data_IF_268827558015
#
_entry.id   IF_268827558015
#
_cell.length_a   1.000
_cell.length_b   1.000
_cell.length_c   1.000
_cell.angle_alpha   90.00
_cell.angle_beta   90.00
_cell.angle_gamma   90.00
#
_symmetry.space_group_name_H-M   'P 1'
#
loop_
_entity.id
_entity.type
_entity.pdbx_description
1 polymer ?
#
# COMPACT_ATOMS: atom_id res chain seq x y z
N UNK A 1 -27.33 -17.01 -6.49
CA UNK A 1 -25.48 -17.28 -7.42
C UNK A 1 -24.92 -16.38 -6.87
N UNK A 2 -23.79 -16.76 -5.97
CA UNK A 2 -22.59 -15.33 -5.46
C UNK A 2 -22.11 -14.76 -6.31
N UNK A 3 -21.98 -13.42 -6.20
CA UNK A 3 -21.58 -12.22 -7.52
C UNK A 3 -19.95 -11.89 -6.86
N UNK A 4 -19.51 -12.19 -7.42
CA UNK A 4 -17.77 -11.32 -7.51
C UNK A 4 -17.57 -9.80 -7.95
N UNK A 5 -16.96 -9.06 -7.07
CA UNK A 5 -16.89 -7.70 -7.87
C UNK A 5 -14.80 -7.71 -7.87
N UNK A 6 -14.45 -7.20 -9.17
CA UNK A 6 -13.47 -6.90 -9.63
C UNK A 6 -12.88 -5.07 -9.51
N UNK A 7 -11.67 -4.92 -8.76
CA UNK A 7 -11.72 -3.62 -8.59
C UNK A 7 -10.44 -3.34 -9.44
N UNK A 8 -10.39 -2.75 -10.62
CA UNK A 8 -9.81 -2.42 -11.47
C UNK A 8 -9.22 -0.76 -11.83
N UNK A 9 -8.58 0.34 -10.87
CA UNK A 9 -7.39 1.23 -11.27
C UNK A 9 -7.28 1.81 -12.56
N UNK A 10 -7.37 2.47 -13.22
CA UNK A 10 -6.68 2.61 -14.63
C UNK A 10 -6.30 4.16 -14.70
N UNK A 11 -5.33 4.48 -15.68
CA UNK A 11 -5.02 5.70 -15.86
C UNK A 11 -4.02 5.83 -17.39
N UNK A 12 -4.56 6.26 -18.24
CA UNK A 12 -4.23 6.33 -19.30
C UNK A 12 -3.47 4.46 -19.86
N UNK A 13 -3.96 4.38 -19.79
CA UNK A 13 -3.44 2.27 -20.17
C UNK A 13 -4.47 1.68 -21.30
N UNK A 14 -4.49 2.54 -22.39
CA UNK A 14 -5.57 1.67 -23.48
C UNK A 14 -5.01 0.85 -24.25
N UNK A 15 -3.78 0.42 -23.85
CA UNK A 15 -3.13 -0.72 -24.78
C UNK A 15 -3.86 -1.67 -24.33
N UNK A 16 -3.65 -2.17 -22.60
CA UNK A 16 -4.02 -3.13 -21.94
C UNK A 16 -5.45 -3.29 -21.10
N UNK A 17 -6.29 -2.38 -21.72
CA UNK A 17 -7.68 -2.36 -21.66
C UNK A 17 -8.74 -3.76 -21.41
N UNK A 18 -8.58 -3.98 -23.30
CA UNK A 18 -9.45 -4.80 -23.85
C UNK A 18 -9.18 -6.27 -23.62
N UNK A 19 -7.75 -6.34 -22.86
CA UNK A 19 -6.99 -8.34 -22.77
C UNK A 19 -7.07 -8.03 -21.09
N UNK A 20 -7.36 -7.00 -20.93
CA UNK A 20 -7.78 -6.88 -19.57
C UNK A 20 -8.96 -7.38 -18.78
N UNK A 21 -10.05 -7.19 -19.68
CA UNK A 21 -11.29 -7.52 -19.47
C UNK A 21 -11.69 -8.42 -20.16
N UNK A 22 -11.38 -8.85 -21.67
CA UNK A 22 -11.25 -10.62 -21.96
C UNK A 22 -10.73 -11.42 -21.00
N UNK A 23 -9.35 -11.69 -20.12
CA UNK A 23 -8.70 -12.45 -19.54
C UNK A 23 -9.97 -12.59 -18.30
N UNK A 24 -10.47 -11.41 -17.93
CA UNK A 24 -11.90 -12.03 -16.44
C UNK A 24 -12.78 -12.22 -17.35
N UNK A 25 -13.07 -12.19 -18.65
CA UNK A 25 -14.26 -11.95 -18.64
C UNK A 25 -14.17 -13.95 -19.28
N UNK A 26 -13.21 -14.41 -19.92
CA UNK A 26 -12.95 -15.73 -20.03
C UNK A 26 -12.84 -16.94 -18.51
N UNK A 27 -11.86 -15.98 -17.85
CA UNK A 27 -11.84 -16.40 -16.86
C UNK A 27 -13.81 -17.16 -15.82
N UNK A 28 -14.61 -16.17 -16.02
CA UNK A 28 -15.18 -16.04 -15.74
C UNK A 28 -16.51 -17.58 -15.92
N UNK A 29 -16.32 -17.18 -17.60
CA UNK A 29 -16.75 -18.25 -18.34
C UNK A 29 -16.52 -19.67 -18.36
N UNK A 30 -15.25 -19.92 -18.31
CA UNK A 30 -14.54 -21.25 -18.03
C UNK A 30 -14.17 -21.95 -16.70
N UNK A 31 -14.07 -21.08 -15.30
CA UNK A 31 -13.63 -21.56 -14.20
C UNK A 31 -14.30 -21.11 -13.45
N UNK A 32 -14.78 -19.70 -13.46
CA UNK A 32 -16.28 -19.51 -12.23
C UNK A 32 -17.18 -19.51 -13.21
N UNK A 33 -18.03 -19.87 -13.84
CA UNK A 33 -19.33 -20.16 -14.36
C UNK A 33 -20.35 -20.25 -12.88
N UNK A 34 -20.02 -20.77 -11.98
CA UNK A 34 -21.35 -20.58 -11.09
C UNK A 34 -21.24 -19.22 -10.13
N UNK A 35 -20.67 -18.59 -10.80
CA UNK A 35 -20.27 -17.31 -9.96
C UNK A 35 -20.98 -16.04 -10.82
N UNK A 36 -21.86 -15.18 -10.26
CA UNK A 36 -22.09 -14.03 -11.26
C UNK A 36 -20.90 -13.10 -11.18
N UNK A 37 -20.50 -12.48 -11.98
CA UNK A 37 -19.31 -10.87 -11.44
C UNK A 37 -19.82 -9.84 -12.04
N UNK A 38 -19.04 -8.24 -11.50
CA UNK A 38 -18.91 -7.29 -12.16
C UNK A 38 -17.39 -6.79 -11.84
N UNK A 39 -17.08 -6.53 -13.21
CA UNK A 39 -15.74 -5.51 -13.51
C UNK A 39 -15.99 -4.22 -12.97
N UNK A 40 -15.61 -3.72 -12.41
CA UNK A 40 -15.45 -1.52 -11.93
C UNK A 40 -14.27 -1.80 -12.32
N UNK A 41 -13.80 -0.89 -13.16
CA UNK A 41 -12.99 -0.02 -13.71
C UNK A 41 -12.82 1.63 -13.20
N UNK A 42 -12.04 1.91 -12.44
CA UNK A 42 -12.36 3.41 -12.03
C UNK A 42 -10.76 4.09 -13.00
N UNK A 43 -11.83 4.99 -13.90
CA UNK A 43 -10.69 5.66 -14.49
C UNK A 43 -10.48 6.51 -13.64
N UNK A 44 -9.31 7.23 -13.27
CA UNK A 44 -8.65 8.13 -12.95
C UNK A 44 -8.31 9.78 -13.55
N UNK A 45 -9.15 10.05 -14.20
CA UNK A 45 -9.38 11.02 -14.94
C UNK A 45 -7.75 10.85 -16.43
N UNK A 46 -8.24 9.87 -17.44
CA UNK A 46 -7.49 9.49 -18.69
C UNK A 46 -7.96 10.35 -19.47
N UNK A 47 -6.24 10.24 -20.71
CA UNK A 47 -6.85 10.78 -21.97
C UNK A 47 -8.19 10.76 -22.81
N UNK A 48 -8.80 11.33 -23.73
CA UNK A 48 -10.05 11.07 -24.34
C UNK A 48 -9.86 9.47 -24.83
N UNK A 49 -8.88 8.82 -25.46
CA UNK A 49 -8.79 7.66 -26.16
C UNK A 49 -8.72 6.60 -25.72
N UNK A 50 -8.56 6.44 -24.12
CA UNK A 50 -8.94 5.82 -23.10
C UNK A 50 -10.50 5.46 -22.51
N UNK A 51 -10.70 7.47 -22.25
CA UNK A 51 -12.03 6.91 -21.59
C UNK A 51 -12.93 6.49 -23.20
N UNK A 52 -12.77 7.27 -24.34
CA UNK A 52 -13.31 6.28 -25.59
C UNK A 52 -13.57 4.67 -25.41
N UNK A 53 -12.28 4.34 -25.18
CA UNK A 53 -12.18 2.61 -25.04
C UNK A 53 -13.17 1.86 -24.23
N UNK A 54 -12.66 2.93 -23.04
CA UNK A 54 -13.70 1.99 -21.92
C UNK A 54 -15.04 2.04 -22.07
N UNK A 55 -15.63 3.18 -22.37
CA UNK A 55 -17.21 3.62 -23.32
C UNK A 55 -17.78 2.29 -23.91
N UNK A 56 -16.86 2.29 -25.07
CA UNK A 56 -17.09 0.49 -26.06
C UNK A 56 -17.04 -0.42 -25.28
N UNK A 57 -16.22 -0.38 -24.29
CA UNK A 57 -15.85 -1.86 -23.46
C UNK A 57 -17.79 -2.19 -22.79
N UNK A 58 -17.76 -1.45 -21.88
CA UNK A 58 -18.80 -1.29 -21.02
C UNK A 58 -20.45 -1.28 -21.77
N UNK A 59 -20.49 -0.39 -23.20
CA UNK A 59 -21.40 -0.91 -23.93
C UNK A 59 -21.27 -2.04 -24.70
N UNK A 60 -20.45 -2.96 -24.86
CA UNK A 60 -20.23 -3.98 -25.51
C UNK A 60 -20.73 -5.78 -24.13
N UNK A 61 -20.33 -4.96 -22.92
CA UNK A 61 -20.02 -5.95 -21.45
C UNK A 61 -21.13 -5.65 -20.67
N UNK A 62 -22.13 -5.62 -20.22
CA UNK A 62 -23.18 -5.35 -19.08
C UNK A 62 -22.52 -5.66 -17.91
N UNK A 63 -21.50 -7.02 -17.63
CA UNK A 63 -20.54 -7.04 -16.44
C UNK A 63 -19.43 -5.90 -16.01
N UNK A 64 -19.45 -5.43 -17.06
CA UNK A 64 -17.96 -4.33 -16.69
C UNK A 64 -19.17 -2.97 -16.48
N UNK A 65 -18.52 -2.21 -15.71
CA UNK A 65 -18.89 -1.09 -14.83
C UNK A 65 -18.05 0.15 -14.97
N UNK A 66 -18.09 1.08 -15.35
CA UNK A 66 -17.10 2.28 -15.25
C UNK A 66 -17.34 3.31 -14.56
N UNK A 67 -16.11 3.95 -13.85
CA UNK A 67 -16.33 5.16 -12.79
C UNK A 67 -15.51 6.07 -13.70
N UNK A 68 -15.76 7.13 -13.66
CA UNK A 68 -15.29 7.84 -14.52
C UNK A 68 -14.34 9.32 -13.91
N UNK A 69 -13.81 9.46 -12.93
CA UNK A 69 -13.07 10.23 -12.07
C UNK A 69 -13.16 11.44 -12.44
N UNK A 70 -13.07 13.12 -12.06
CA UNK A 70 -13.57 14.28 -12.19
C UNK A 70 -12.19 14.74 -12.43
N UNK A 71 -11.09 14.21 -11.53
CA UNK A 71 -9.61 14.57 -11.55
C UNK A 71 -9.17 13.05 -11.01
N UNK A 72 -7.61 13.43 -11.50
CA UNK A 72 -6.87 12.48 -11.08
C UNK A 72 -6.65 12.57 -9.12
N UNK A 73 -7.06 11.69 -8.88
CA UNK A 73 -7.06 11.57 -6.84
C UNK A 73 -6.21 10.36 -6.66
N UNK A 74 -4.74 10.55 -7.66
CA UNK A 74 -4.45 8.64 -7.25
C UNK A 74 -5.10 7.71 -7.07
N UNK A 75 -4.09 6.21 -7.69
CA UNK A 75 -5.03 5.14 -7.11
C UNK A 75 -5.44 4.61 -6.38
N UNK A 76 -4.67 4.50 -4.88
CA UNK A 76 -5.49 3.95 -3.53
C UNK A 76 -6.79 4.67 -3.49
N UNK A 77 -6.91 5.98 -3.70
CA UNK A 77 -8.72 7.02 -3.66
C UNK A 77 -9.51 6.09 -4.79
N UNK A 78 -8.65 6.24 -5.75
CA UNK A 78 -9.80 5.62 -6.97
C UNK A 78 -9.87 3.99 -6.92
N UNK A 79 -9.52 3.40 -6.76
CA UNK A 79 -9.41 1.79 -6.09
C UNK A 79 -10.42 2.10 -5.25
N UNK A 80 -10.11 2.47 -3.87
CA UNK A 80 -11.39 2.79 -2.85
C UNK A 80 -12.77 3.03 -3.34
N UNK A 81 -12.58 4.23 -3.98
CA UNK A 81 -14.10 4.67 -4.90
C UNK A 81 -14.85 3.53 -5.39
N UNK A 82 -14.09 2.31 -6.23
CA UNK A 82 -14.46 1.02 -6.86
C UNK A 82 -15.07 0.55 -5.85
N UNK A 83 -14.13 0.16 -4.96
CA UNK A 83 -14.64 -0.93 -3.66
C UNK A 83 -16.17 -0.29 -2.56
N UNK A 84 -16.15 0.69 -2.66
CA UNK A 84 -17.37 1.55 -2.42
C UNK A 84 -18.69 1.30 -2.80
N UNK A 85 -18.22 1.11 -4.74
CA UNK A 85 -19.56 1.04 -5.34
C UNK A 85 -19.88 -0.35 -5.61
N UNK A 86 -18.74 -1.39 -5.37
CA UNK A 86 -19.06 -2.60 -5.41
C UNK A 86 -20.33 -3.52 -4.63
N UNK A 87 -21.09 -4.08 -5.14
CA UNK A 87 -22.02 -5.03 -4.56
C UNK A 87 -21.80 -6.32 -4.67
N UNK A 88 -21.12 -7.07 -4.96
CA UNK A 88 -20.74 -8.58 -5.01
C UNK A 88 -20.75 -8.84 -3.07
N UNK A 89 -20.64 -10.29 -3.05
CA UNK A 89 -20.83 -10.87 -2.14
C UNK A 89 -19.26 -10.97 -1.42
N UNK A 90 -18.52 -11.45 -2.26
CA UNK A 90 -16.97 -10.72 -1.93
C UNK A 90 -16.36 -9.78 -3.21
N UNK A 91 -15.26 -9.35 -3.07
CA UNK A 91 -14.31 -8.07 -3.48
C UNK A 91 -12.90 -8.16 -3.90
N UNK A 92 -12.49 -8.71 -4.86
CA UNK A 92 -10.92 -8.34 -5.56
C UNK A 92 -10.73 -6.89 -5.41
N UNK A 93 -9.69 -6.41 -4.27
CA UNK A 93 -9.63 -5.10 -3.77
C UNK A 93 -9.16 -4.84 -5.14
N UNK A 94 -7.82 -4.97 -5.54
CA UNK A 94 -6.91 -4.63 -6.70
C UNK A 94 -6.50 -5.69 -7.68
N UNK A 95 -7.00 -5.29 -8.97
CA UNK A 95 -6.40 -6.02 -10.14
C UNK A 95 -5.78 -5.14 -10.88
N UNK A 96 -4.29 -4.73 -11.58
CA UNK A 96 -4.33 -3.67 -12.48
C UNK A 96 -4.36 -4.24 -13.91
N UNK A 97 -4.82 -2.99 -14.30
CA UNK A 97 -4.76 -2.96 -16.11
C UNK A 97 -3.63 -3.81 -16.42
N UNK A 98 -2.49 -3.77 -16.24
CA UNK A 98 -1.26 -4.00 -16.76
C UNK A 98 -1.30 -5.88 -16.41
N UNK A 99 -2.29 -6.39 -15.88
CA UNK A 99 -2.20 -7.63 -15.47
C UNK A 99 -0.94 -8.28 -14.95
N UNK A 100 0.17 -7.64 -13.96
CA UNK A 100 1.32 -7.99 -13.26
C UNK A 100 0.74 -9.24 -12.22
N UNK A 101 -0.49 -9.12 -11.51
CA UNK A 101 -0.85 -9.92 -10.83
C UNK A 101 -1.88 -11.13 -11.58
N UNK A 102 -1.35 -12.45 -11.97
CA UNK A 102 -1.71 -13.33 -12.82
C UNK A 102 -3.15 -13.26 -12.09
N UNK A 103 -4.46 -13.61 -13.15
CA UNK A 103 -5.69 -13.70 -13.18
C UNK A 103 -6.26 -14.94 -13.01
N UNK A 104 -5.17 -15.91 -13.34
CA UNK A 104 -5.43 -17.37 -13.16
C UNK A 104 -5.20 -17.83 -11.78
N UNK A 105 -4.87 -16.80 -11.02
CA UNK A 105 -4.70 -17.50 -9.35
C UNK A 105 -6.36 -16.82 -8.78
N UNK A 106 -7.11 -15.77 -9.42
CA UNK A 106 -8.22 -15.65 -9.23
C UNK A 106 -9.09 -17.16 -8.31
N UNK A 107 -9.06 -17.86 -9.00
CA UNK A 107 -10.02 -19.42 -8.95
C UNK A 107 -9.43 -20.07 -7.73
N UNK A 108 -8.08 -19.80 -7.31
CA UNK A 108 -7.62 -20.16 -6.15
C UNK A 108 -7.75 -19.43 -4.97
N UNK A 109 -8.39 -18.00 -5.06
CA UNK A 109 -8.68 -16.94 -4.55
C UNK A 109 -10.25 -17.57 -3.66
N UNK A 110 -11.29 -17.73 -4.46
CA UNK A 110 -12.42 -17.90 -4.39
C UNK A 110 -12.41 -19.29 -3.92
N UNK A 111 -12.07 -20.04 -4.12
CA UNK A 111 -11.86 -21.60 -3.81
C UNK A 111 -11.47 -21.20 -2.12
N UNK A 112 -10.82 -20.89 -1.76
CA UNK A 112 -10.20 -20.31 -0.74
C UNK A 112 -11.27 -19.60 0.01
N UNK A 113 -11.40 -18.51 -0.55
CA UNK A 113 -13.11 -18.28 0.46
C UNK A 113 -14.23 -18.62 0.15
N UNK A 114 -14.35 -19.38 -0.26
CA UNK A 114 -15.79 -20.51 0.07
C UNK A 114 -15.70 -21.77 1.13
N UNK A 115 -14.26 -21.89 1.63
CA UNK A 115 -13.60 -22.72 2.54
C UNK A 115 -14.40 -21.86 3.90
N UNK A 116 -14.37 -20.68 3.91
CA UNK A 116 -14.97 -19.96 5.32
C UNK A 116 -13.95 -18.79 5.50
N UNK A 117 -13.05 -18.80 4.77
CA UNK A 117 -12.07 -17.39 4.97
C UNK A 117 -12.61 -16.29 4.80
N UNK A 118 -12.71 -15.18 5.82
CA UNK A 118 -12.89 -13.82 6.02
C UNK A 118 -12.44 -13.02 4.73
N UNK A 119 -11.24 -13.57 3.82
CA UNK A 119 -10.21 -13.01 3.33
C UNK A 119 -8.91 -13.87 2.78
N UNK A 120 -8.66 -13.43 1.42
CA UNK A 120 -7.56 -14.49 0.87
C UNK A 120 -6.75 -13.34 0.45
N UNK A 121 -5.43 -13.45 0.96
CA UNK A 121 -4.38 -12.44 0.34
C UNK A 121 -3.38 -13.02 -0.72
N UNK A 122 -3.07 -12.66 -1.57
CA UNK A 122 -1.90 -12.98 -2.46
C UNK A 122 -0.84 -12.27 -1.88
N UNK A 123 0.26 -13.58 -1.95
CA UNK A 123 1.70 -13.11 -1.61
C UNK A 123 2.71 -13.37 -2.72
N UNK A 124 3.40 -12.22 -2.73
CA UNK A 124 4.26 -12.37 -4.16
C UNK A 124 5.76 -13.20 -3.88
N UNK A 125 5.57 -14.69 -4.09
CA UNK A 125 6.77 -15.61 -3.79
C UNK A 125 8.21 -14.90 -3.74
N UNK A 126 7.76 -14.69 -5.86
CA UNK A 126 9.43 -14.56 -6.33
C UNK A 126 8.94 -12.70 -7.23
N UNK A 127 9.96 -12.38 -7.06
CA UNK A 127 10.50 -11.50 -7.67
C UNK A 127 11.53 -10.88 -8.32
N UNK A 128 11.62 -10.75 -9.38
CA UNK A 128 12.94 -9.73 -10.51
C UNK A 128 13.01 -8.80 -9.59
N UNK A 129 14.16 -8.73 -8.80
CA UNK A 129 14.41 -7.11 -7.95
C UNK A 129 16.13 -7.05 -8.28
N UNK A 130 16.25 -5.87 -8.15
CA UNK A 130 18.12 -5.41 -7.42
C UNK A 130 18.53 -5.55 -6.28
N UNK A 131 19.20 -6.00 -6.09
CA UNK A 131 19.68 -6.09 -4.59
C UNK A 131 19.66 -5.49 -3.63
N UNK A 132 19.74 -4.29 -3.89
CA UNK A 132 20.01 -3.77 -2.79
C UNK A 132 18.25 -3.10 -2.61
N UNK A 133 17.20 -3.29 -3.79
CA UNK A 133 15.69 -3.11 -3.21
C UNK A 133 15.31 -4.19 -2.12
N UNK A 134 15.94 -5.49 -2.66
CA UNK A 134 15.61 -6.73 -1.76
C UNK A 134 16.17 -6.53 -0.49
N UNK A 135 17.50 -5.78 -0.05
CA UNK A 135 17.73 -6.16 1.58
C UNK A 135 16.73 -4.46 1.96
N UNK A 136 16.72 -3.46 1.64
CA UNK A 136 15.12 -2.45 1.87
C UNK A 136 14.04 -2.57 2.34
N UNK A 137 13.90 -4.02 1.46
CA UNK A 137 12.26 -4.35 1.81
C UNK A 137 12.83 -5.63 2.98
N UNK A 138 13.70 -6.54 3.23
CA UNK A 138 13.48 -7.56 3.87
C UNK A 138 13.75 -6.32 5.54
N UNK A 139 14.31 -5.40 5.42
CA UNK A 139 14.64 -4.74 6.81
C UNK A 139 13.01 -3.61 6.73
N UNK A 140 12.35 -3.64 5.93
CA UNK A 140 11.11 -3.31 5.89
C UNK A 140 9.62 -4.04 6.44
N UNK A 141 9.69 -5.05 5.74
CA UNK A 141 9.12 -6.35 6.77
C UNK A 141 9.87 -6.31 7.69
N UNK A 142 11.06 -6.68 8.31
CA UNK A 142 11.35 -6.55 9.73
C UNK A 142 10.76 -5.80 10.51
N UNK A 143 10.90 -4.63 10.40
CA UNK A 143 10.39 -3.34 11.12
C UNK A 143 8.67 -3.92 11.34
N UNK A 144 8.19 -3.82 9.79
CA UNK A 144 6.79 -4.39 10.23
C UNK A 144 6.59 -5.35 10.88
N UNK A 145 7.32 -6.61 11.27
CA UNK A 145 6.81 -7.99 11.97
C UNK A 145 7.28 -7.71 13.48
N UNK A 146 7.95 -6.96 13.89
CA UNK A 146 9.04 -6.44 15.16
C UNK A 146 7.85 -5.70 15.79
N UNK A 147 7.10 -4.79 15.22
CA UNK A 147 6.67 -3.23 15.90
C UNK A 147 4.98 -3.18 14.83
N UNK A 148 4.55 -3.70 14.50
CA UNK A 148 2.70 -4.21 13.99
C UNK A 148 2.36 -4.66 14.95
N UNK A 149 0.78 -4.13 15.46
CA UNK A 149 0.07 -4.98 16.13
C UNK A 149 -0.71 -6.53 15.86
N UNK A 150 -0.29 -6.43 14.16
CA UNK A 150 -0.72 -7.57 13.56
C UNK A 150 -0.16 -8.26 12.67
N UNK A 151 -0.20 -9.84 13.24
CA UNK A 151 0.72 -10.30 12.27
C UNK A 151 0.94 -10.26 10.65
N UNK A 152 1.01 -9.55 10.09
CA UNK A 152 0.75 -9.22 8.72
C UNK A 152 1.83 -10.46 8.12
N UNK A 153 1.43 -11.44 6.88
CA UNK A 153 2.55 -12.02 6.11
C UNK A 153 3.18 -11.26 5.78
N UNK A 154 4.73 -11.85 5.37
CA UNK A 154 5.35 -11.14 4.43
C UNK A 154 4.90 -10.90 2.81
N UNK A 155 5.61 -10.05 2.16
CA UNK A 155 5.44 -10.25 0.94
C UNK A 155 3.88 -10.29 0.34
N UNK A 156 3.08 -9.64 1.14
CA UNK A 156 1.45 -9.33 0.93
C UNK A 156 1.48 -8.14 -0.26
N UNK A 157 0.37 -8.38 -1.05
CA UNK A 157 -0.07 -7.50 -2.40
C UNK A 157 -1.68 -7.05 -1.62
N UNK A 158 -1.80 -6.31 -3.03
CA UNK A 158 -3.22 -5.61 -2.64
C UNK A 158 -4.05 -6.81 -3.45
N UNK A 159 -3.55 -7.50 -4.12
CA UNK A 159 -4.45 -8.80 -4.86
C UNK A 159 -4.93 -9.73 -3.91
N UNK A 160 -6.04 -9.00 -3.54
CA UNK A 160 -6.47 -9.67 -2.05
C UNK A 160 -8.34 -9.69 -2.71
N UNK A 161 -8.92 -10.95 -2.15
CA UNK A 161 -10.58 -11.51 -2.12
C UNK A 161 -10.86 -11.51 -0.62
N UNK A 162 -11.55 -10.47 -0.37
CA UNK A 162 -12.41 -9.95 0.63
C UNK A 162 -13.61 -10.40 0.71
N UNK A 163 -14.68 -10.85 1.62
CA UNK A 163 -15.66 -11.34 2.11
C UNK A 163 -16.99 -9.71 1.85
N UNK A 164 -17.78 -9.41 1.85
CA UNK A 164 -18.50 -8.48 1.67
C UNK A 164 -18.41 -7.92 3.25
N UNK A 165 -18.81 -8.97 4.05
CA UNK A 165 -18.89 -8.40 5.59
C UNK A 165 -17.53 -7.44 6.27
N UNK A 166 -16.51 -7.82 5.55
CA UNK A 166 -15.54 -6.87 5.63
C UNK A 166 -15.32 -5.93 5.07
N UNK A 167 -15.46 -6.17 3.86
CA UNK A 167 -15.49 -5.10 3.10
C UNK A 167 -16.34 -3.88 3.49
N UNK A 168 -17.92 -4.46 4.05
CA UNK A 168 -18.75 -3.03 4.65
C UNK A 168 -18.20 -2.58 5.94
N UNK A 169 -17.30 -3.27 6.24
CA UNK A 169 -16.05 -2.27 7.76
C UNK A 169 -15.30 -1.68 7.34
N UNK A 170 -14.44 -1.98 6.44
CA UNK A 170 -13.34 -0.97 5.69
C UNK A 170 -13.94 0.31 4.68
N UNK A 171 -15.34 0.31 4.23
CA UNK A 171 -15.79 1.24 3.59
C UNK A 171 -16.35 2.33 4.62
N UNK A 172 -16.96 1.57 5.64
CA UNK A 172 -17.08 2.85 7.21
C UNK A 172 -16.08 3.78 7.43
N UNK A 173 -14.70 3.41 7.11
CA UNK A 173 -13.12 3.96 7.45
C UNK A 173 -13.68 5.68 7.06
N UNK A 174 -13.47 6.38 7.50
CA UNK A 174 -13.25 8.07 7.62
C UNK A 174 -11.30 7.57 7.11
N UNK A 175 -10.88 7.00 6.64
CA UNK A 175 -9.29 7.38 6.00
C UNK A 175 -9.22 8.13 4.70
N UNK A 176 -8.50 9.37 4.97
CA UNK A 176 -7.80 9.92 3.36
C UNK A 176 -7.04 9.22 3.29
N UNK A 177 -6.30 8.11 3.50
CA UNK A 177 -5.29 7.19 3.03
C UNK A 177 -5.01 5.88 2.88
N UNK A 178 -6.70 5.23 2.93
CA UNK A 178 -6.46 3.81 3.19
C UNK A 178 -5.44 2.97 3.04
N UNK A 179 -4.53 2.63 3.46
CA UNK A 179 -3.62 1.14 3.24
C UNK A 179 -4.46 -0.19 2.92
N UNK A 180 -4.66 -0.21 1.95
CA UNK A 180 -5.49 -1.41 1.39
C UNK A 180 -5.04 -2.39 1.53
N UNK A 181 -4.03 -2.62 0.86
CA UNK A 181 -2.98 -3.98 1.51
C UNK A 181 -3.08 -4.52 2.63
N UNK A 182 -3.06 -3.51 3.97
CA UNK A 182 -3.45 -4.54 5.52
C UNK A 182 -4.57 -3.67 5.93
N UNK A 183 -5.53 -3.43 5.33
CA UNK A 183 -7.03 -2.82 6.00
C UNK A 183 -7.68 -4.12 6.51
N UNK A 184 -7.60 -4.88 5.53
CA UNK A 184 -8.73 -6.57 5.51
C UNK A 184 -8.22 -7.29 7.32
N UNK A 185 -6.73 -6.98 7.59
CA UNK A 185 -6.28 -7.29 8.94
C UNK A 185 -6.27 -6.85 10.06
N UNK A 186 -6.87 -5.44 9.92
CA UNK A 186 -7.83 -4.56 11.40
C UNK A 186 -9.21 -5.38 11.35
N UNK A 187 -9.57 -6.06 10.55
CA UNK A 187 -11.20 -6.38 10.85
C UNK A 187 -11.29 -7.85 11.10
N UNK A 188 -10.08 -8.88 10.70
CA UNK A 188 -10.44 -10.28 11.16
C UNK A 188 -9.14 -10.75 11.10
N UNK A 189 -8.91 -11.91 11.69
CA UNK A 189 -7.65 -12.99 11.64
C UNK A 189 -7.83 -14.34 10.91
N UNK A 190 -9.54 -14.03 10.27
CA UNK A 190 -9.60 -15.54 9.78
C UNK A 190 -9.23 -15.04 8.28
N UNK A 191 -7.66 -15.66 7.93
CA UNK A 191 -7.68 -15.00 6.59
C UNK A 191 -6.57 -16.50 6.34
N UNK A 192 -6.30 -16.86 5.17
CA UNK A 192 -5.06 -17.24 4.57
C UNK A 192 -4.36 -16.80 3.18
N UNK A 193 -3.15 -17.47 2.47
CA UNK A 193 -2.35 -16.92 1.70
C UNK A 193 -2.28 -17.49 0.42
N UNK A 194 -2.71 -16.99 -0.73
CA UNK A 194 -2.41 -17.78 -1.87
C UNK A 194 -1.06 -17.02 -2.41
N UNK A 195 0.40 -17.80 -3.07
CA UNK A 195 1.33 -17.14 -2.97
C UNK A 195 1.40 -17.44 -4.47
N UNK A 196 1.95 -16.24 -5.21
CA UNK A 196 2.21 -16.23 -7.01
C UNK A 196 3.07 -15.60 -7.09
N UNK A 197 3.58 -15.59 -8.81
CA UNK A 197 4.79 -14.99 -9.00
C UNK A 197 4.37 -13.83 -9.73
N UNK A 198 5.11 -12.73 -9.38
CA UNK A 198 4.51 -11.29 -9.98
C UNK A 198 5.46 -11.05 -11.05
N UNK A 199 4.39 -10.87 -12.16
CA UNK A 199 5.09 -10.57 -13.93
C UNK A 199 5.63 -9.68 -13.82
N UNK A 200 6.56 -9.39 -14.69
CA UNK A 200 6.78 -8.44 -15.51
C UNK A 200 5.70 -7.20 -16.38
N UNK A 201 5.52 -6.50 -16.33
CA UNK A 201 3.90 -5.79 -17.13
C UNK A 201 4.16 -6.26 -18.77
N UNK A 202 3.47 -7.26 -19.49
CA UNK A 202 3.39 -7.59 -20.61
C UNK A 202 3.47 -6.39 -21.97
N UNK A 203 2.52 -5.01 -20.97
CA UNK A 203 2.02 -4.23 -22.41
C UNK A 203 2.30 -2.60 -21.26
N UNK A 204 2.78 -1.59 -21.69
CA UNK A 204 3.07 -0.54 -21.44
C UNK A 204 4.49 -0.53 -20.37
N UNK A 205 4.60 0.82 -20.36
CA UNK A 205 5.46 1.69 -19.50
C UNK A 205 5.25 2.20 -17.67
N UNK A 206 5.85 1.67 -17.19
CA UNK A 206 5.66 2.01 -15.61
C UNK A 206 5.96 3.61 -15.52
N UNK A 207 4.51 4.67 -15.20
CA UNK A 207 4.88 5.84 -15.23
C UNK A 207 4.63 6.64 -13.34
N UNK A 208 5.22 5.35 -12.33
CA UNK A 208 5.93 5.35 -11.28
C UNK A 208 7.50 6.72 -11.04
N UNK A 209 7.30 6.84 -10.83
CA UNK A 209 8.44 7.90 -9.89
C UNK A 209 9.34 7.41 -8.95
N UNK A 210 10.49 7.12 -8.83
CA UNK A 210 11.06 7.48 -7.44
C UNK A 210 10.71 7.77 -6.51
N UNK A 211 10.01 9.05 -6.48
CA UNK A 211 9.50 9.94 -5.60
C UNK A 211 8.06 9.13 -5.09
N UNK A 212 7.23 8.17 -5.51
CA UNK A 212 6.11 7.62 -5.48
C UNK A 212 6.34 6.24 -4.80
N UNK A 213 7.40 5.91 -5.03
CA UNK A 213 7.47 4.45 -4.12
C UNK A 213 8.49 4.86 -2.82
N UNK A 214 9.08 5.90 -2.37
CA UNK A 214 9.25 6.28 -1.47
C UNK A 214 8.14 6.75 -0.68
N UNK A 215 7.69 7.90 -1.14
CA UNK A 215 6.49 8.34 -0.87
C UNK A 215 5.38 7.34 0.48
N UNK A 216 5.12 6.24 -0.60
CA UNK A 216 4.18 4.98 -0.83
C UNK A 216 4.98 3.72 0.42
N UNK A 217 6.39 3.97 0.39
CA UNK A 217 7.12 3.03 1.71
C UNK A 217 6.57 3.95 3.05
N UNK A 218 6.54 6.01 3.27
CA UNK A 218 6.65 6.17 4.82
C UNK A 218 5.15 5.96 4.38
N UNK A 219 4.42 6.69 3.92
CA UNK A 219 2.97 6.34 4.19
C UNK A 219 2.29 4.63 4.42
N UNK A 220 3.15 3.83 4.37
CA UNK A 220 2.59 2.09 4.52
C UNK A 220 3.24 2.24 5.99
N UNK A 221 4.47 2.43 6.34
CA UNK A 221 4.84 2.63 7.53
C UNK A 221 4.36 3.25 8.69
N UNK A 222 4.07 4.54 8.13
CA UNK A 222 2.70 5.36 9.10
C UNK A 222 1.40 4.35 9.38
N UNK A 223 0.94 4.64 8.19
CA UNK A 223 -0.17 3.86 8.69
C UNK A 223 -0.36 2.47 9.57
N UNK A 224 0.42 1.55 9.35
CA UNK A 224 0.28 0.31 9.99
C UNK A 224 1.00 0.11 11.35
N UNK A 225 1.83 1.40 11.49
CA UNK A 225 2.65 1.19 12.63
C UNK A 225 2.66 2.63 13.85
N UNK A 226 3.21 2.58 14.52
CA UNK A 226 3.76 3.80 15.62
C UNK A 226 4.93 3.17 15.44
N UNK A 227 6.08 2.06 14.76
CA UNK A 227 7.00 1.71 14.91
C UNK A 227 8.26 2.28 14.98
N UNK A 228 8.36 3.17 13.60
CA UNK A 228 9.14 4.34 13.76
C UNK A 228 9.26 5.38 14.50
N UNK A 229 8.71 5.93 15.30
CA UNK A 229 8.40 6.44 16.98
C UNK A 229 9.11 5.86 17.61
N UNK A 230 8.67 4.44 18.05
CA UNK A 230 9.33 3.48 19.07
C UNK A 230 10.67 3.51 18.91
N UNK A 231 11.28 3.47 17.34
CA UNK A 231 12.71 3.11 16.79
C UNK A 231 13.54 4.16 17.48
N UNK A 232 13.26 5.57 17.27
CA UNK A 232 13.72 6.81 16.79
C UNK A 232 13.73 7.02 18.57
N UNK A 233 12.71 6.83 19.74
CA UNK A 233 12.43 6.52 21.02
C UNK A 233 13.77 5.74 21.58
N UNK A 234 14.12 4.73 20.85
CA UNK A 234 15.00 4.08 21.39
C UNK A 234 15.85 4.20 20.94
N UNK A 235 16.38 4.36 19.78
CA UNK A 235 17.31 5.72 19.48
C UNK A 235 18.18 6.85 20.45
N UNK A 236 16.93 7.85 21.00
CA UNK A 236 17.29 8.51 21.34
C UNK A 236 17.83 7.85 22.92
N UNK A 237 17.13 7.28 23.70
CA UNK A 237 17.59 6.63 24.56
C UNK A 237 18.94 6.31 24.96
N UNK A 238 19.51 5.34 23.86
CA UNK A 238 20.35 4.88 23.77
C UNK A 238 21.84 6.11 23.72
N UNK A 239 21.33 6.75 22.66
CA UNK A 239 22.54 7.78 22.65
C UNK A 239 22.23 8.84 23.98
N UNK A 240 21.22 9.41 24.77
CA UNK A 240 21.32 9.79 25.47
C UNK A 240 22.35 9.25 26.89
N UNK A 241 22.07 7.50 27.02
CA UNK A 241 23.01 7.11 28.29
C UNK A 241 24.12 6.88 27.61
N UNK A 242 24.86 6.81 26.65
CA UNK A 242 25.83 6.71 26.57
C UNK A 242 26.30 8.19 26.17
N UNK A 243 26.00 9.33 25.97
CA UNK A 243 26.16 10.77 26.21
C UNK A 243 26.53 11.29 27.91
N UNK A 244 25.81 10.79 28.54
CA UNK A 244 25.93 10.85 29.96
C UNK A 244 26.45 10.19 30.44
N UNK A 245 27.00 8.82 30.17
CA UNK A 245 27.89 7.96 30.57
C UNK A 245 29.24 8.76 30.24
N UNK A 246 29.33 9.19 28.71
CA UNK A 246 30.45 9.63 28.50
C UNK A 246 31.25 11.04 29.18
N UNK A 247 30.03 11.46 29.31
CA UNK A 247 29.94 13.42 30.28
C UNK A 247 30.69 12.62 31.30
N UNK A 248 29.91 12.25 32.62
CA UNK A 248 30.51 11.24 33.36
C UNK A 248 31.78 11.15 33.66
N UNK A 249 32.38 10.07 32.50
CA UNK A 249 33.77 9.50 32.50
C UNK A 249 34.83 10.92 32.32
N UNK A 250 34.28 11.54 31.31
CA UNK A 250 35.44 12.93 30.92
C UNK A 250 35.29 13.66 32.17
N UNK A 251 34.12 14.12 33.02
CA UNK A 251 33.95 14.78 34.25
C UNK A 251 35.19 14.33 35.25
N UNK A 252 35.28 12.69 35.51
CA UNK A 252 36.19 11.90 36.14
C UNK A 252 37.42 11.88 35.74
N UNK A 253 37.91 12.04 34.52
CA UNK A 253 39.09 11.72 34.01
C UNK A 253 39.54 13.42 34.41
N UNK A 254 39.21 14.71 33.75
CA UNK A 254 39.30 16.11 34.08
C UNK A 254 39.88 16.11 35.49
N UNK A 255 39.14 15.52 36.30
CA UNK A 255 39.29 15.97 37.97
C UNK A 255 40.29 15.16 38.54
N UNK A 256 40.74 14.09 38.01
CA UNK A 256 42.01 13.46 38.27
C UNK A 256 43.36 13.20 37.75
N UNK A 257 42.95 13.25 36.77
CA UNK A 257 44.36 13.16 35.63
C UNK A 257 45.04 14.40 34.99
N UNK A 258 44.21 16.17 35.34
CA UNK A 258 44.73 17.04 34.90
C UNK A 258 45.11 17.06 33.48
N UNK A 259 44.50 17.29 32.24
CA UNK A 259 44.93 16.88 30.52
C UNK A 259 44.44 18.27 30.17
N UNK A 260 45.38 18.99 29.65
CA UNK A 260 45.26 20.31 28.82
C UNK A 260 43.33 20.32 28.04
N UNK A 261 43.33 21.30 28.56
CA UNK A 261 41.83 21.53 27.80
C UNK A 261 41.58 21.58 25.99
N UNK A 262 42.82 21.96 25.63
CA UNK A 262 43.32 22.41 24.12
C UNK A 262 42.79 21.17 23.00
N UNK A 263 42.75 20.02 23.30
CA UNK A 263 42.77 18.48 22.55
C UNK A 263 41.18 18.33 22.51
N UNK A 264 40.46 19.03 22.93
CA UNK A 264 38.70 18.71 23.03
C UNK A 264 38.19 19.31 21.91
N UNK A 265 38.88 20.59 21.73
CA UNK A 265 37.92 21.39 20.91
C UNK A 265 37.44 20.39 19.30
N UNK A 266 38.53 19.73 18.73
CA UNK A 266 37.61 18.95 17.51
C UNK A 266 36.56 18.17 17.83
N UNK A 267 37.19 17.10 19.16
CA UNK A 267 35.68 16.50 19.91
C UNK A 267 34.03 16.81 19.41
N UNK A 268 34.48 18.07 20.55
CA UNK A 268 33.62 18.88 20.53
C UNK A 268 33.00 19.12 19.55
N UNK A 269 33.49 19.77 18.32
CA UNK A 269 32.93 20.42 17.11
C UNK A 269 32.11 19.22 16.34
N UNK A 270 32.65 18.18 16.05
CA UNK A 270 32.88 16.75 15.70
C UNK A 270 31.66 15.84 16.05
N UNK A 271 31.09 16.18 17.72
CA UNK A 271 30.44 15.95 18.45
C UNK A 271 28.84 16.56 18.25
N UNK A 272 28.97 17.98 18.32
CA UNK A 272 28.00 19.10 17.55
C UNK A 272 27.52 18.78 16.91
N UNK A 273 27.85 18.83 15.51
CA UNK A 273 27.72 17.99 14.26
C UNK A 273 26.65 16.77 13.78
N UNK A 274 26.96 15.67 14.72
CA UNK A 274 26.84 14.94 14.86
C UNK A 274 25.24 14.80 15.68
N UNK A 275 25.33 15.59 16.46
CA UNK A 275 23.68 15.29 17.33
C UNK A 275 22.96 16.71 16.66
N UNK A 276 23.49 17.71 16.21
CA UNK A 276 22.76 18.40 15.14
C UNK A 276 22.24 17.59 14.19
N UNK A 277 22.88 17.18 13.26
CA UNK A 277 22.50 15.98 11.82
C UNK A 277 21.66 15.11 12.89
N UNK A 278 21.31 14.54 13.84
CA UNK A 278 21.00 13.61 14.05
C UNK A 278 19.01 14.45 14.60
N UNK A 279 19.29 15.34 15.21
CA UNK A 279 18.20 16.21 15.67
C UNK A 279 17.29 16.65 14.61
N UNK A 280 17.86 17.34 13.50
CA UNK A 280 17.53 17.66 11.98
C UNK A 280 16.75 16.43 11.31
N UNK A 281 17.19 14.92 11.42
CA UNK A 281 16.73 13.43 11.05
C UNK A 281 15.50 13.60 11.83
N UNK A 282 15.46 13.68 13.47
CA UNK A 282 14.30 12.88 14.36
C UNK A 282 13.08 14.14 13.64
N UNK A 283 13.79 15.57 13.45
CA UNK A 283 12.41 16.80 13.59
C UNK A 283 11.77 16.65 11.82
N UNK A 284 12.91 16.20 11.15
CA UNK A 284 12.33 16.21 9.38
C UNK A 284 11.19 14.94 9.73
N UNK A 285 11.44 13.93 10.45
CA UNK A 285 10.66 12.67 10.91
C UNK A 285 9.19 13.33 11.34
N UNK A 286 9.42 13.71 12.45
CA UNK A 286 8.26 13.97 13.11
C UNK A 286 7.22 15.44 12.09
N UNK A 287 8.00 16.22 11.26
CA UNK A 287 7.42 16.75 10.35
C UNK A 287 6.97 16.01 9.61
N UNK A 288 6.89 15.02 8.77
CA UNK A 288 6.61 13.91 7.88
C UNK A 288 4.92 13.06 8.61
N UNK A 289 5.06 12.93 9.57
CA UNK A 289 3.98 12.40 10.61
C UNK A 289 3.09 13.66 10.75
N UNK A 290 3.33 14.62 11.63
CA UNK A 290 2.85 15.95 11.71
C UNK A 290 2.07 16.18 10.07
N UNK A 291 2.45 16.21 8.94
CA UNK A 291 2.13 16.54 7.89
C UNK A 291 1.07 15.04 7.47
N UNK A 292 1.13 14.20 7.61
CA UNK A 292 -0.07 12.57 7.64
C UNK A 292 -0.92 13.10 8.35
N UNK A 293 -0.72 13.42 9.81
CA UNK A 293 -1.49 13.38 10.76
C UNK A 293 -2.67 14.85 9.98
N UNK A 294 -2.39 16.00 9.28
CA UNK A 294 -2.54 17.05 9.20
C UNK A 294 -3.76 16.72 8.19
N UNK A 295 -2.73 16.17 7.08
CA UNK A 295 -4.19 15.35 5.89
C UNK A 295 -5.12 14.73 5.82
N UNK A 296 -4.83 13.64 7.29
CA UNK A 296 -6.22 12.40 7.90
C UNK A 296 -7.25 14.05 8.44
N UNK A 297 -6.99 14.62 9.57
CA UNK A 297 -7.46 15.52 9.89
C UNK A 297 -8.13 16.40 9.19
N UNK A 298 -7.47 16.66 7.92
CA UNK A 298 -8.48 17.59 6.80
C UNK A 298 -9.89 17.15 6.33
N UNK A 299 -10.55 17.97 5.74
CA UNK A 299 -11.93 17.19 5.46
C UNK A 299 -11.61 16.34 4.17
N UNK A 300 -12.20 15.52 4.33
CA UNK A 300 -12.02 14.57 3.17
C UNK A 300 -12.56 14.98 2.05
N UNK A 301 -11.73 15.17 1.11
CA UNK A 301 -12.08 15.46 -0.69
C UNK A 301 -12.68 14.20 -1.10
N UNK A 302 -14.05 13.85 -0.62
CA UNK A 302 -14.39 12.73 -1.96
C UNK A 302 -14.34 12.38 -3.01
N UNK A 303 -14.17 11.82 -3.72
CA UNK A 303 -13.23 11.31 -5.17
C UNK A 303 -15.00 11.61 -6.27
N UNK A 304 -14.78 13.07 -6.43
CA UNK A 304 -16.02 13.13 -7.26
C UNK A 304 -15.90 12.17 -8.92
N UNK A 305 -16.88 12.21 -9.13
CA UNK A 305 -17.34 11.37 -10.36
C UNK A 305 -17.56 11.95 -11.32
N UNK A 306 -17.36 12.16 -12.63
CA UNK A 306 -18.05 12.40 -13.69
C UNK A 306 -19.09 11.92 -14.01
N UNK A 307 -18.96 10.87 -14.53
CA UNK A 307 -19.67 9.31 -15.10
C UNK A 307 -20.07 7.72 -14.20
N UNK A 308 -21.10 7.12 -14.22
CA UNK A 308 -21.13 6.42 -13.94
C UNK A 308 -21.40 5.02 -14.99
N UNK A 309 -21.09 4.69 -15.24
CA UNK A 309 -21.67 3.42 -16.51
C UNK A 309 -21.80 2.50 -16.02
N UNK A 310 -23.29 1.58 -16.79
CA UNK A 310 -23.36 0.19 -16.19
C UNK A 310 -23.92 -0.02 -14.54
N UNK A 311 -23.78 1.41 -13.85
CA UNK A 311 -24.28 1.07 -12.59
C UNK A 311 -25.57 0.55 -12.04
#
# INVERSE_FOLDING_TARGET
MKKISIITPCYNEKDALYECVKRINDLFQKELNTYKYEHIICDNNSDSETVNILRNIAAKNPNVKVILNAKNYGSVKSTFNGIKNSTGDAVLLFYPVDMQDPPEKIPELVKNWQKGFDFVVGCRSQREEFFLMKQTRKFFYFILKNFSKNEIPMNVSDFQLVDRKIVNQMVKLKDNFPFIRTLAFEYSDNYTTVEYTWKKREIGNSKEFFKDYISSAINGLISVSDAPFRFILMIGILVSIFSISYGLFSLFYNIFFQNDLDKGMPTLLISVLIFSGLQLLVLGFLGEYTSSMHNQIKKQIEVNEKEKINF
#
